data_IF_356037389647
#
_entry.id   IF_356037389647
#
_cell.length_a   1.000
_cell.length_b   1.000
_cell.length_c   1.000
_cell.angle_alpha   90.00
_cell.angle_beta   90.00
_cell.angle_gamma   90.00
#
_symmetry.space_group_name_H-M   'P 1'
#
loop_
_entity.id
_entity.type
_entity.pdbx_description
1 polymer ?
#
# COMPACT_ATOMS: atom_id res chain seq x y z
N UNK A 1 -17.49 -7.86 -7.13
CA UNK A 1 -16.11 -6.84 -6.90
C UNK A 1 -16.08 -6.86 -5.39
N UNK A 2 -15.35 -7.74 -4.96
CA UNK A 2 -15.02 -7.78 -3.66
C UNK A 2 -14.23 -6.28 -2.99
N UNK A 3 -14.70 -5.46 -1.76
CA UNK A 3 -14.04 -4.39 -1.48
C UNK A 3 -12.98 -5.28 -0.48
N UNK A 4 -12.20 -5.09 -0.57
CA UNK A 4 -10.79 -5.38 -0.02
C UNK A 4 -10.74 -4.57 1.54
N UNK A 5 -11.70 -3.37 1.36
CA UNK A 5 -11.86 -2.65 3.04
C UNK A 5 -12.80 -2.79 3.42
N UNK A 6 -13.37 -3.61 4.29
CA UNK A 6 -14.63 -3.97 5.23
C UNK A 6 -14.80 -2.89 6.03
N UNK A 7 -14.30 -1.79 6.75
CA UNK A 7 -14.19 -1.30 7.55
C UNK A 7 -15.91 -0.05 7.42
N UNK A 8 -15.87 0.37 6.61
CA UNK A 8 -17.24 0.67 6.17
C UNK A 8 -18.92 -0.27 7.02
N UNK A 9 -18.74 -1.26 6.46
CA UNK A 9 -19.60 -2.04 6.84
C UNK A 9 -19.49 -2.82 8.30
N UNK A 10 -18.13 -2.88 8.82
CA UNK A 10 -18.20 -2.76 10.32
C UNK A 10 -18.85 -1.61 11.25
N UNK A 11 -18.64 -0.48 10.52
CA UNK A 11 -18.82 0.83 11.16
C UNK A 11 -20.35 0.64 11.15
N UNK A 12 -20.86 0.09 10.41
CA UNK A 12 -22.58 0.71 9.58
C UNK A 12 -23.17 -0.38 10.54
N UNK A 13 -22.87 -1.73 10.99
CA UNK A 13 -23.34 -2.71 11.36
C UNK A 13 -23.11 -3.50 12.95
N UNK A 14 -22.07 -2.54 13.28
CA UNK A 14 -21.56 -2.59 14.73
C UNK A 14 -21.73 -1.10 15.40
N UNK A 15 -22.56 -1.76 16.31
CA UNK A 15 -22.67 -0.67 17.44
C UNK A 15 -22.01 -0.33 18.22
N UNK A 16 -21.39 1.38 19.15
CA UNK A 16 -20.50 1.63 19.94
C UNK A 16 -19.38 2.13 19.14
N UNK A 17 -19.04 1.86 17.91
CA UNK A 17 -17.79 2.59 17.88
C UNK A 17 -18.35 4.27 17.16
N UNK A 18 -17.29 5.27 17.81
CA UNK A 18 -17.50 6.75 17.85
C UNK A 18 -16.64 7.48 16.01
N UNK A 19 -15.17 6.72 16.35
CA UNK A 19 -14.66 6.89 14.81
C UNK A 19 -14.20 5.84 14.60
N UNK A 20 -13.93 5.46 13.08
CA UNK A 20 -13.62 4.79 12.66
C UNK A 20 -12.09 4.85 11.63
N UNK A 21 -10.90 5.18 12.42
CA UNK A 21 -9.60 4.96 11.04
C UNK A 21 -9.34 3.82 10.36
N UNK A 22 -9.37 4.02 8.78
CA UNK A 22 -9.24 2.92 8.02
C UNK A 22 -7.54 3.85 7.34
N UNK A 23 -7.48 2.10 6.15
CA UNK A 23 -6.12 2.63 5.43
C UNK A 23 -6.65 1.59 4.38
N UNK A 24 -4.87 1.04 4.14
CA UNK A 24 -5.17 -0.29 3.18
C UNK A 24 -5.43 0.57 1.42
N UNK A 25 -7.13 0.72 1.49
CA UNK A 25 -7.46 1.20 -0.07
C UNK A 25 -6.91 2.03 -0.82
N UNK A 26 -5.96 2.95 0.02
CA UNK A 26 -5.44 4.58 -0.31
C UNK A 26 -5.89 5.57 -0.62
N UNK A 27 -7.40 5.18 -0.02
CA UNK A 27 -8.67 5.94 -0.71
C UNK A 27 -8.26 7.57 0.59
N UNK A 28 -8.83 8.34 0.19
CA UNK A 28 -9.00 9.78 1.08
C UNK A 28 -10.48 10.38 1.41
N UNK A 29 -10.89 9.69 2.44
CA UNK A 29 -12.46 9.79 3.16
C UNK A 29 -11.90 10.52 4.15
N UNK A 30 -13.32 11.36 4.73
CA UNK A 30 -13.20 12.31 5.65
C UNK A 30 -15.05 12.39 5.16
N UNK A 31 -15.77 11.24 6.33
CA UNK A 31 -16.99 11.53 6.39
C UNK A 31 -17.61 11.31 7.63
N UNK A 32 -19.07 11.39 8.03
CA UNK A 32 -19.72 11.06 9.12
C UNK A 32 -20.82 9.91 8.68
N UNK A 33 -20.87 8.42 9.05
CA UNK A 33 -22.19 7.75 8.92
C UNK A 33 -23.32 7.09 10.12
N UNK A 34 -24.34 6.67 9.52
CA UNK A 34 -25.05 6.67 10.51
C UNK A 34 -24.88 4.50 10.93
N UNK A 35 -25.28 4.94 12.36
CA UNK A 35 -24.75 2.74 12.51
C UNK A 35 -26.00 2.34 12.72
N UNK A 36 -26.86 1.16 12.96
CA UNK A 36 -27.71 0.65 12.73
C UNK A 36 -28.35 0.85 14.26
N UNK A 37 -27.46 1.05 15.19
CA UNK A 37 -28.69 2.05 16.26
C UNK A 37 -28.51 3.38 16.38
N UNK A 38 -28.47 3.93 15.02
CA UNK A 38 -28.32 5.09 14.65
C UNK A 38 -27.65 6.71 14.98
N UNK A 39 -26.52 6.13 16.13
CA UNK A 39 -25.50 6.90 16.65
C UNK A 39 -25.06 7.32 15.07
N UNK A 40 -23.84 8.66 15.61
CA UNK A 40 -23.10 9.03 14.45
C UNK A 40 -21.70 8.18 14.39
N UNK A 41 -21.13 7.75 13.53
CA UNK A 41 -19.49 7.39 13.47
C UNK A 41 -18.73 8.65 11.91
N UNK A 42 -17.78 8.60 12.83
CA UNK A 42 -16.66 9.19 12.32
C UNK A 42 -16.03 8.57 11.38
N UNK A 43 -15.33 8.70 10.01
CA UNK A 43 -14.79 7.67 9.43
C UNK A 43 -13.54 8.59 8.76
N UNK A 44 -12.42 8.33 9.07
CA UNK A 44 -11.46 8.90 8.45
C UNK A 44 -9.95 7.86 7.59
N UNK A 45 -10.00 8.08 6.68
CA UNK A 45 -9.12 7.65 6.25
C UNK A 45 -8.09 8.86 5.37
N UNK A 46 -6.76 8.85 5.68
CA UNK A 46 -6.05 9.29 5.22
C UNK A 46 -5.09 9.22 4.47
N UNK A 47 -5.29 8.58 3.26
CA UNK A 47 -4.92 7.94 2.01
C UNK A 47 -3.55 6.77 1.96
N UNK A 48 -2.38 7.06 1.53
CA UNK A 48 -1.41 6.71 1.77
C UNK A 48 0.00 7.37 2.12
N UNK A 49 1.12 6.95 1.83
CA UNK A 49 2.44 7.58 2.12
C UNK A 49 2.86 8.84 3.25
N UNK A 50 1.97 8.52 3.76
CA UNK A 50 2.08 9.90 5.13
C UNK A 50 1.98 11.44 4.30
N UNK A 51 1.28 11.39 3.02
CA UNK A 51 1.19 12.73 2.38
C UNK A 51 -0.10 13.57 3.10
N UNK A 52 -1.20 12.97 3.88
CA UNK A 52 -2.19 13.19 4.87
C UNK A 52 -2.35 12.71 6.07
N UNK A 53 -2.27 13.08 7.29
CA UNK A 53 -2.47 12.99 8.33
C UNK A 53 -4.13 13.33 8.55
N UNK A 54 -4.54 11.81 9.46
CA UNK A 54 -6.05 11.93 10.19
C UNK A 54 -5.83 12.68 11.86
N UNK A 55 -6.22 13.52 12.26
CA UNK A 55 -6.24 14.07 13.45
C UNK A 55 -7.90 14.09 13.79
N UNK A 56 -7.97 13.07 14.81
CA UNK A 56 -9.48 13.12 15.31
C UNK A 56 -9.56 13.68 16.75
N UNK A 57 -9.97 14.90 17.05
CA UNK A 57 -10.50 15.30 18.54
C UNK A 57 -11.52 14.94 19.02
N UNK A 58 -10.95 14.08 20.20
CA UNK A 58 -12.46 13.82 21.43
C UNK A 58 -12.26 15.00 22.19
N UNK A 59 -13.68 15.25 22.77
CA UNK A 59 -14.06 16.56 23.97
C UNK A 59 -15.20 15.11 24.87
N UNK A 60 -14.62 15.21 25.87
CA UNK A 60 -15.63 14.83 26.82
C UNK A 60 -15.84 15.41 27.87
N UNK A 61 -17.48 15.52 28.46
CA UNK A 61 -17.56 16.12 29.84
C UNK A 61 -18.04 15.65 30.72
N UNK A 62 -17.43 15.40 31.52
CA UNK A 62 -18.18 14.45 32.89
C UNK A 62 -18.66 15.23 33.90
N UNK A 63 -19.44 14.32 34.56
CA UNK A 63 -20.03 14.73 35.38
C UNK A 63 -20.23 13.52 36.90
N UNK A 64 -19.35 13.59 37.95
CA UNK A 64 -19.75 12.92 38.97
C UNK A 64 -18.35 11.50 38.71
N UNK A 65 -17.57 11.74 37.22
CA UNK A 65 -16.77 10.29 36.76
C UNK A 65 -17.37 9.93 35.56
N UNK A 66 -18.60 10.54 35.09
CA UNK A 66 -19.41 9.86 34.43
C UNK A 66 -19.46 10.65 33.15
N UNK A 67 -19.44 10.28 31.42
CA UNK A 67 -19.28 11.22 30.61
C UNK A 67 -20.70 10.98 30.43
N UNK A 68 -20.81 12.52 30.60
CA UNK A 68 -22.23 13.00 30.10
C UNK A 68 -22.63 13.57 28.66
N UNK A 69 -21.39 13.97 27.58
CA UNK A 69 -21.48 14.48 26.80
C UNK A 69 -19.87 14.04 26.13
N UNK A 70 -20.08 13.82 24.54
CA UNK A 70 -18.99 13.56 24.05
C UNK A 70 -19.29 14.76 22.77
N UNK A 71 -18.14 15.38 22.20
CA UNK A 71 -18.15 15.44 20.77
C UNK A 71 -16.98 15.08 19.97
N UNK A 72 -16.89 14.87 19.39
CA UNK A 72 -15.94 13.87 18.42
C UNK A 72 -16.03 14.89 16.83
N UNK A 73 -14.77 15.01 16.48
CA UNK A 73 -14.64 15.95 15.51
C UNK A 73 -13.08 15.25 14.54
N UNK A 74 -12.91 15.73 13.52
CA UNK A 74 -11.89 15.36 12.90
C UNK A 74 -11.66 16.36 11.49
N UNK A 75 -9.92 16.08 11.08
CA UNK A 75 -9.75 16.89 9.79
C UNK A 75 -8.63 16.14 9.03
N UNK A 76 -8.81 16.01 8.36
CA UNK A 76 -7.28 15.69 6.91
C UNK A 76 -6.15 16.63 7.32
N UNK A 77 -5.34 16.49 7.37
CA UNK A 77 -4.07 17.38 7.49
C UNK A 77 -3.17 17.25 6.43
N UNK A 78 -3.08 18.41 5.80
CA UNK A 78 -1.65 17.38 4.75
C UNK A 78 -0.63 17.95 4.76
N UNK A 79 0.32 16.98 4.80
CA UNK A 79 1.68 17.30 5.27
C UNK A 79 2.45 18.02 4.58
N UNK A 80 2.71 18.51 3.48
CA UNK A 80 3.07 19.31 2.69
C UNK A 80 3.32 20.41 3.45
N UNK A 81 2.19 21.26 3.73
CA UNK A 81 2.03 22.69 4.94
C UNK A 81 3.02 22.96 6.11
N UNK A 82 3.56 21.81 6.21
CA UNK A 82 4.29 21.18 7.28
C UNK A 82 5.97 21.64 6.72
N UNK A 83 7.06 22.00 7.60
CA UNK A 83 8.18 22.14 7.66
C UNK A 83 8.58 20.66 8.50
N UNK A 84 9.97 19.95 7.54
CA UNK A 84 10.37 18.09 8.25
C UNK A 84 10.93 18.71 9.66
N UNK A 85 10.56 18.03 10.44
CA UNK A 85 11.49 18.83 11.72
C UNK A 85 13.13 18.30 11.87
N UNK A 86 13.80 19.07 12.12
CA UNK A 86 15.52 19.20 11.78
C UNK A 86 15.94 17.93 12.99
N UNK A 87 15.34 17.82 13.88
CA UNK A 87 16.20 16.60 14.81
C UNK A 87 15.73 15.38 15.01
N UNK A 88 13.98 14.85 13.68
CA UNK A 88 13.92 14.11 13.45
C UNK A 88 14.79 13.22 12.12
N UNK A 89 15.03 14.49 11.17
CA UNK A 89 15.75 14.47 9.87
C UNK A 89 17.02 13.62 10.30
N UNK A 90 17.95 14.57 11.10
CA UNK A 90 19.01 14.41 11.62
C UNK A 90 19.77 12.94 12.47
N UNK A 91 18.62 12.31 13.20
CA UNK A 91 18.69 11.36 14.04
C UNK A 91 18.69 10.28 12.84
N UNK A 92 17.65 10.32 11.69
CA UNK A 92 17.29 9.19 10.79
C UNK A 92 18.16 9.54 9.81
N UNK A 93 19.28 9.99 9.31
CA UNK A 93 20.12 10.97 8.75
C UNK A 93 21.21 9.44 8.08
N UNK A 94 21.76 8.81 9.04
CA UNK A 94 22.77 7.70 8.98
C UNK A 94 21.50 6.87 8.09
N UNK A 95 20.39 5.91 8.43
CA UNK A 95 19.93 5.16 7.45
C UNK A 95 19.16 5.45 6.66
N UNK A 96 18.86 6.81 6.51
CA UNK A 96 18.59 7.02 4.93
C UNK A 96 19.78 7.00 4.11
N UNK A 97 20.43 7.36 4.50
CA UNK A 97 22.09 7.59 3.39
C UNK A 97 21.97 5.69 3.08
N UNK A 98 22.70 4.82 4.01
CA UNK A 98 22.49 3.75 3.82
C UNK A 98 21.21 2.98 2.84
N UNK A 99 20.02 3.10 2.89
CA UNK A 99 19.12 2.90 2.16
C UNK A 99 19.46 3.86 0.34
N UNK A 100 19.99 4.58 0.25
CA UNK A 100 20.19 5.60 -1.20
C UNK A 100 21.74 4.90 -1.24
N UNK A 101 22.40 4.41 -0.67
CA UNK A 101 23.62 3.45 -0.93
C UNK A 101 23.25 2.34 -1.27
N UNK A 102 22.05 1.35 -0.90
CA UNK A 102 21.56 0.21 -1.24
C UNK A 102 20.83 0.23 -2.80
N UNK A 103 19.83 1.35 -2.61
CA UNK A 103 18.74 1.47 -3.95
C UNK A 103 19.32 1.93 -5.05
N UNK A 104 20.94 2.36 -5.12
CA UNK A 104 21.86 3.03 -6.26
C UNK A 104 22.71 2.16 -6.40
N UNK A 105 22.66 0.93 -6.25
CA UNK A 105 23.63 -0.06 -6.72
C UNK A 105 23.07 -0.48 -8.05
N UNK A 106 24.26 -0.88 -8.81
CA UNK A 106 23.65 -1.27 -10.29
C UNK A 106 23.63 -2.41 -10.21
N UNK A 107 22.66 -3.17 -10.36
CA UNK A 107 22.62 -4.79 -10.54
C UNK A 107 22.76 -5.17 -12.44
N UNK A 108 22.63 -4.62 -13.26
CA UNK A 108 22.98 -5.07 -15.00
C UNK A 108 22.40 -3.51 -15.83
N UNK A 109 22.32 -4.03 -16.75
CA UNK A 109 21.56 -3.02 -17.53
C UNK A 109 20.93 -4.18 -18.56
N UNK A 110 19.98 -3.04 -19.14
CA UNK A 110 18.70 -3.82 -20.46
C UNK A 110 18.92 -3.21 -21.41
N UNK A 111 19.10 -3.75 -22.81
CA UNK A 111 19.35 -3.68 -24.12
C UNK A 111 18.04 -3.30 -24.79
N UNK A 112 16.90 -2.78 -24.61
CA UNK A 112 16.18 -2.64 -24.66
C UNK A 112 15.29 -1.79 -23.05
N UNK A 113 13.87 -1.13 -23.64
CA UNK A 113 13.15 -0.37 -22.14
C UNK A 113 12.08 -1.60 -22.00
N UNK A 114 11.82 -2.13 -21.09
CA UNK A 114 11.10 -2.57 -20.48
C UNK A 114 9.58 -1.69 -19.74
N UNK A 115 8.50 -2.11 -20.08
CA UNK A 115 7.24 -1.59 -19.92
C UNK A 115 6.62 -2.79 -19.57
N UNK A 116 5.80 -2.28 -18.30
CA UNK A 116 4.52 -3.62 -17.86
C UNK A 116 3.49 -3.44 -18.26
N UNK A 117 3.12 -2.08 -18.91
CA UNK A 117 1.22 -2.15 -19.64
C UNK A 117 1.42 -3.15 -20.45
N UNK A 118 2.02 -3.61 -21.14
CA UNK A 118 1.67 -4.70 -22.42
C UNK A 118 1.32 -6.30 -21.31
N UNK A 119 1.94 -6.21 -20.52
CA UNK A 119 1.47 -7.31 -19.12
C UNK A 119 -0.22 -7.42 -19.28
N UNK A 120 -0.47 -6.78 -19.39
CA UNK A 120 -2.33 -6.48 -18.74
C UNK A 120 -3.00 -7.41 -20.41
N UNK A 121 -2.18 -7.47 -21.52
CA UNK A 121 -2.76 -7.77 -22.87
C UNK A 121 -2.45 -8.84 -23.52
N UNK A 122 -0.82 -9.63 -22.77
CA UNK A 122 -0.21 -10.63 -23.28
C UNK A 122 1.09 -10.88 -22.90
N UNK A 123 1.93 -11.67 -23.60
CA UNK A 123 3.20 -11.54 -23.60
C UNK A 123 4.20 -10.34 -23.95
N UNK A 124 4.94 -10.24 -22.79
CA UNK A 124 5.80 -8.45 -22.50
C UNK A 124 7.18 -9.31 -22.20
N UNK A 125 8.31 -8.38 -22.50
CA UNK A 125 9.29 -8.44 -22.10
C UNK A 125 9.17 -8.61 -20.60
N UNK A 126 8.64 -7.51 -19.95
CA UNK A 126 8.44 -7.46 -18.61
C UNK A 126 8.00 -9.09 -17.92
N UNK A 127 6.49 -9.60 -17.99
CA UNK A 127 6.15 -10.51 -17.64
C UNK A 127 7.32 -12.27 -17.74
N UNK A 128 7.82 -12.20 -19.10
CA UNK A 128 8.34 -13.32 -19.81
C UNK A 128 9.63 -13.33 -18.55
N UNK A 129 10.39 -12.16 -18.78
CA UNK A 129 11.71 -11.53 -17.21
C UNK A 129 11.20 -12.15 -16.39
N UNK A 130 10.13 -12.34 -15.32
CA UNK A 130 9.57 -12.63 -14.36
C UNK A 130 9.57 -14.17 -14.56
N UNK A 131 8.84 -14.64 -15.48
CA UNK A 131 8.76 -16.33 -15.57
C UNK A 131 9.72 -17.14 -15.94
N UNK A 132 11.11 -16.09 -16.83
CA UNK A 132 12.09 -16.63 -16.51
C UNK A 132 12.91 -16.74 -15.25
N UNK A 133 12.82 -16.06 -14.80
CA UNK A 133 13.52 -16.48 -13.88
C UNK A 133 13.09 -17.22 -12.77
N UNK A 134 11.77 -17.17 -12.42
CA UNK A 134 10.66 -18.11 -11.47
C UNK A 134 11.21 -19.81 -12.05
N UNK A 135 11.07 -19.94 -13.09
CA UNK A 135 11.60 -21.10 -13.70
C UNK A 135 13.21 -21.73 -13.70
N UNK A 136 14.22 -20.86 -13.85
CA UNK A 136 15.19 -20.88 -13.50
C UNK A 136 15.55 -21.14 -12.46
N UNK A 137 15.08 -20.46 -11.20
CA UNK A 137 15.31 -20.78 -9.78
C UNK A 137 14.73 -22.22 -8.89
N UNK A 138 13.33 -22.08 -9.63
CA UNK A 138 12.88 -23.32 -9.14
C UNK A 138 13.06 -24.49 -10.17
N UNK A 139 13.27 -24.82 -11.40
CA UNK A 139 13.51 -25.57 -11.78
C UNK A 139 12.27 -26.34 -12.70
N UNK A 140 11.40 -25.83 -12.39
CA UNK A 140 9.90 -26.41 -12.43
C UNK A 140 9.31 -25.93 -13.77
N UNK A 141 8.47 -27.07 -14.43
CA UNK A 141 7.86 -26.50 -15.39
C UNK A 141 7.15 -25.54 -16.05
N UNK A 142 6.15 -24.76 -15.40
CA UNK A 142 5.07 -24.00 -15.46
C UNK A 142 5.49 -23.01 -14.22
N UNK A 143 5.39 -21.79 -14.68
CA UNK A 143 5.01 -20.74 -14.10
C UNK A 143 3.79 -19.78 -14.00
N UNK A 144 3.40 -19.19 -12.72
CA UNK A 144 2.26 -18.50 -12.95
C UNK A 144 3.12 -17.02 -12.27
N UNK A 145 2.77 -16.15 -12.59
CA UNK A 145 2.53 -14.69 -12.10
C UNK A 145 1.70 -13.82 -13.06
N UNK A 146 1.57 -12.40 -11.74
CA UNK A 146 0.66 -11.41 -12.19
C UNK A 146 1.44 -10.10 -12.48
N UNK A 147 1.18 -9.06 -13.31
CA UNK A 147 1.94 -7.87 -13.66
C UNK A 147 0.89 -7.14 -12.15
N UNK A 148 2.36 -6.82 -11.53
CA UNK A 148 1.72 -5.83 -10.60
C UNK A 148 1.88 -4.19 -10.12
N UNK A 149 2.37 -4.29 -11.27
CA UNK A 149 2.61 -2.61 -11.85
C UNK A 149 2.15 -2.41 -12.87
N UNK A 150 1.14 -1.30 -13.54
CA UNK A 150 0.32 -0.90 -14.43
C UNK A 150 1.50 -0.25 -15.40
N UNK A 151 1.79 1.19 -15.11
CA UNK A 151 2.47 2.40 -15.69
C UNK A 151 3.60 2.45 -15.35
N UNK A 152 4.37 1.24 -15.30
CA UNK A 152 5.95 1.32 -15.04
C UNK A 152 6.67 1.01 -16.32
N UNK A 153 7.88 1.80 -16.61
CA UNK A 153 8.94 1.96 -17.63
C UNK A 153 10.04 1.90 -16.55
N UNK A 154 11.05 0.93 -17.09
CA UNK A 154 12.61 1.09 -16.73
C UNK A 154 13.32 1.13 -18.18
N UNK A 155 13.71 2.23 -18.74
CA UNK A 155 14.76 2.54 -20.01
C UNK A 155 15.75 1.53 -20.26
N UNK A 156 16.18 1.32 -21.31
CA UNK A 156 17.44 0.92 -21.85
C UNK A 156 18.15 1.42 -21.00
N UNK A 157 19.30 0.63 -20.66
CA UNK A 157 20.69 1.20 -20.16
C UNK A 157 20.79 0.53 -18.65
N UNK A 158 21.59 1.51 -17.61
CA UNK A 158 22.09 0.86 -16.30
C UNK A 158 20.81 0.50 -15.79
N UNK A 159 20.63 -0.55 -15.14
CA UNK A 159 19.39 -0.99 -14.00
C UNK A 159 19.54 -1.12 -12.78
N UNK A 160 19.27 -0.27 -11.41
CA UNK A 160 19.47 0.01 -10.25
C UNK A 160 18.66 -0.97 -9.37
N UNK A 161 18.96 -1.44 -8.22
CA UNK A 161 18.18 -1.99 -7.13
C UNK A 161 16.76 -1.38 -7.01
N UNK A 162 16.82 0.23 -7.15
CA UNK A 162 15.43 1.16 -7.02
C UNK A 162 14.45 0.55 -7.97
N UNK A 163 15.09 0.24 -9.18
CA UNK A 163 14.40 0.28 -10.36
C UNK A 163 13.66 -1.22 -9.93
N UNK A 164 14.16 -1.97 -9.82
CA UNK A 164 13.36 -3.23 -9.13
C UNK A 164 12.08 -3.49 -8.54
N UNK A 165 12.22 -2.43 -7.50
CA UNK A 165 10.71 -2.29 -6.78
C UNK A 165 9.92 -1.04 -6.91
N UNK A 166 10.22 -0.72 -8.65
CA UNK A 166 9.25 -0.33 -9.46
C UNK A 166 8.39 -1.60 -10.21
N UNK A 167 8.97 -2.30 -10.35
CA UNK A 167 8.96 -3.83 -11.83
C UNK A 167 7.74 -4.28 -10.66
N UNK A 168 8.49 -4.50 -8.92
CA UNK A 168 8.20 -5.95 -8.59
C UNK A 168 7.92 -5.34 -7.18
N UNK A 169 7.09 -4.80 -7.10
CA UNK A 169 6.32 -3.34 -5.90
C UNK A 169 6.89 -4.36 -3.98
N UNK A 170 6.47 -5.87 -4.10
CA UNK A 170 6.11 -6.60 -2.97
C UNK A 170 7.30 -7.07 -3.07
N UNK A 171 7.69 -8.06 -1.44
CA UNK A 171 8.31 -9.13 -1.38
C UNK A 171 7.32 -10.14 -0.87
N UNK A 172 7.70 -11.24 -1.61
CA UNK A 172 6.50 -12.43 -1.85
C UNK A 172 7.79 -13.77 -1.68
N UNK A 173 7.36 -14.36 -1.51
CA UNK A 173 7.91 -16.05 -1.34
C UNK A 173 7.58 -16.66 -2.51
N UNK A 174 8.50 -17.33 -3.15
CA UNK A 174 8.25 -17.92 -4.39
C UNK A 174 8.31 -19.40 -3.89
N UNK A 175 7.13 -19.84 -4.46
CA UNK A 175 6.35 -21.61 -3.65
C UNK A 175 6.43 -22.02 -5.29
N UNK A 176 6.88 -23.48 -5.14
CA UNK A 176 6.53 -24.33 -5.49
C UNK A 176 5.69 -25.30 -5.27
N UNK A 177 4.76 -25.96 -6.31
CA UNK A 177 3.40 -27.25 -6.05
C UNK A 177 3.81 -28.01 -7.17
N UNK A 178 3.39 -29.25 -7.10
CA UNK A 178 3.36 -30.38 -7.25
C UNK A 178 1.49 -30.46 -8.39
N UNK A 179 0.97 -30.13 -9.29
CA UNK A 179 -0.10 -30.23 -9.75
C UNK A 179 -0.45 -31.05 -10.69
N UNK A 180 -1.60 -31.59 -10.46
CA UNK A 180 -1.94 -32.26 -11.91
C UNK A 180 -2.52 -31.07 -13.31
N UNK A 181 -2.72 -32.16 -14.55
CA UNK A 181 -3.04 -31.06 -15.45
C UNK A 181 -4.84 -30.72 -15.13
N UNK A 182 -5.34 -31.88 -14.48
CA UNK A 182 -6.48 -31.24 -13.89
C UNK A 182 -6.98 -29.97 -12.90
N UNK A 183 -6.04 -29.76 -12.24
CA UNK A 183 -5.78 -29.23 -10.84
C UNK A 183 -5.38 -27.14 -11.62
N UNK A 184 -4.57 -27.23 -12.98
CA UNK A 184 -3.83 -26.41 -13.31
C UNK A 184 -5.18 -26.01 -14.19
N UNK A 185 -6.25 -26.54 -14.75
CA UNK A 185 -7.40 -26.33 -16.02
C UNK A 185 -8.60 -25.51 -15.20
#
# INVERSE_FOLDING_TARGET
KYRENASLEVARNVPGFDIVLMGHDHARELKKIKNVAGDSVRIMNPASKGVVVANADVTLKLRKGKVVEKHIDGVLTEMKNYTANKDFMAHFAPQFSDVQDFVSKKIGSFTETISTRPAYFGSSAFIDLIHMLQLEITNAEISFAAPLSYDTEISKGDVFVSDMFNLYKYENMLYTMKLSGKEIK
#
